data_IF_512049171704
#
_entry.id   IF_512049171704
#
_cell.length_a   1.000
_cell.length_b   1.000
_cell.length_c   1.000
_cell.angle_alpha   90.00
_cell.angle_beta   90.00
_cell.angle_gamma   90.00
#
_symmetry.space_group_name_H-M   'P 1'
#
loop_
_entity.id
_entity.type
_entity.pdbx_description
1 polymer ?
#
# COMPACT_ATOMS: atom_id res chain seq x y z
N UNK A 1 -19.55 -49.58 16.27
CA UNK A 1 -19.50 -48.40 16.41
C UNK A 1 -17.82 -47.51 16.75
N UNK A 2 -17.96 -46.78 16.39
CA UNK A 2 -15.81 -46.63 16.47
C UNK A 2 -15.65 -45.60 15.68
N UNK A 3 -16.34 -44.13 16.10
CA UNK A 3 -16.38 -42.68 15.58
C UNK A 3 -14.92 -42.00 15.82
N UNK A 4 -14.70 -40.91 15.32
CA UNK A 4 -13.35 -40.83 15.67
C UNK A 4 -13.52 -40.38 16.38
N UNK A 5 -12.42 -39.94 17.57
CA UNK A 5 -12.37 -39.42 18.85
C UNK A 5 -11.66 -38.81 19.45
N UNK A 6 -11.41 -37.50 19.74
CA UNK A 6 -10.43 -36.59 20.56
C UNK A 6 -8.87 -36.89 20.73
N UNK A 7 -8.25 -36.06 20.93
CA UNK A 7 -6.65 -36.54 21.29
C UNK A 7 -5.84 -35.05 21.80
N UNK A 8 -5.90 -34.85 22.90
CA UNK A 8 -5.83 -33.97 24.17
C UNK A 8 -4.46 -33.82 23.98
N UNK A 9 -3.36 -34.42 23.54
CA UNK A 9 -2.19 -34.32 23.55
C UNK A 9 -1.79 -33.20 22.12
N UNK A 10 -3.06 -32.67 21.21
CA UNK A 10 -2.53 -31.15 20.61
C UNK A 10 -3.49 -30.16 21.34
N UNK A 11 -3.78 -30.42 22.22
CA UNK A 11 -4.48 -28.93 22.86
C UNK A 11 -3.40 -27.90 22.49
N UNK A 12 -3.99 -26.70 22.09
CA UNK A 12 -3.37 -25.29 21.79
C UNK A 12 -2.88 -24.77 23.23
N UNK A 13 -1.24 -23.92 23.52
CA UNK A 13 -1.52 -23.26 24.61
C UNK A 13 -2.58 -22.10 24.74
N UNK A 14 -3.08 -21.92 25.97
CA UNK A 14 -3.66 -20.81 25.71
C UNK A 14 -2.90 -19.36 25.73
N UNK A 15 -4.47 -18.60 25.16
CA UNK A 15 -3.43 -17.52 24.51
C UNK A 15 -4.22 -16.48 25.52
N UNK A 16 -3.68 -15.14 26.10
CA UNK A 16 -3.80 -14.35 27.34
C UNK A 16 -4.63 -12.98 26.28
N UNK A 17 -5.69 -12.84 26.42
CA UNK A 17 -6.57 -11.67 25.94
C UNK A 17 -6.27 -10.94 26.61
N UNK A 18 -6.42 -8.90 26.40
CA UNK A 18 -6.95 -8.32 27.04
C UNK A 18 -7.84 -6.97 26.11
N UNK A 19 -8.26 -6.48 26.81
CA UNK A 19 -9.30 -5.35 26.57
C UNK A 19 -10.85 -5.68 26.45
N UNK A 20 -11.67 -4.94 25.90
CA UNK A 20 -12.67 -5.60 25.61
C UNK A 20 -13.17 -5.85 24.42
N UNK A 21 -14.27 -6.61 24.43
CA UNK A 21 -14.78 -7.28 22.73
C UNK A 21 -15.62 -5.97 22.36
N UNK A 22 -15.03 -4.99 21.52
CA UNK A 22 -14.89 -4.11 20.58
C UNK A 22 -14.95 -3.97 19.31
N UNK A 23 -15.18 -3.24 18.59
CA UNK A 23 -14.83 -2.56 16.85
C UNK A 23 -14.08 -1.49 17.22
N UNK A 24 -12.84 -2.08 17.64
CA UNK A 24 -11.43 -1.26 17.56
C UNK A 24 -11.05 -0.56 15.99
N UNK A 25 -10.52 0.08 15.93
CA UNK A 25 -10.60 1.10 14.69
C UNK A 25 -8.76 0.69 14.18
N UNK A 26 -8.41 -0.23 13.71
CA UNK A 26 -7.24 -0.73 12.86
C UNK A 26 -6.82 0.44 12.15
N UNK A 27 -7.29 1.79 11.82
CA UNK A 27 -6.38 2.76 11.58
C UNK A 27 -5.41 3.44 12.45
N UNK A 28 -6.04 3.22 13.87
CA UNK A 28 -5.29 3.72 14.70
C UNK A 28 -3.83 3.12 14.93
N UNK A 29 -2.67 4.24 14.63
CA UNK A 29 -1.54 4.10 14.80
C UNK A 29 -0.26 2.81 14.30
N UNK A 30 -1.55 2.61 12.98
CA UNK A 30 -1.50 1.72 11.83
C UNK A 30 -0.28 2.71 10.47
N UNK A 31 1.01 2.45 10.88
CA UNK A 31 1.37 3.25 9.33
C UNK A 31 1.80 1.96 7.96
N UNK A 32 1.11 2.87 7.08
CA UNK A 32 0.63 1.98 5.90
C UNK A 32 2.16 1.90 4.99
N UNK A 33 2.92 3.08 4.87
CA UNK A 33 3.81 3.72 4.17
C UNK A 33 5.03 3.40 4.28
N UNK A 34 5.59 3.27 5.17
CA UNK A 34 7.29 2.83 5.79
C UNK A 34 7.64 1.41 5.18
N UNK A 35 6.80 0.13 5.40
CA UNK A 35 7.25 -0.66 4.44
C UNK A 35 7.27 -0.96 2.85
N UNK A 36 6.23 -0.17 2.16
CA UNK A 36 6.36 -0.04 0.92
C UNK A 36 7.45 0.75 0.41
N UNK A 37 7.68 2.16 1.48
CA UNK A 37 9.07 2.95 0.78
C UNK A 37 10.33 1.96 1.22
N UNK A 38 10.68 1.02 2.30
CA UNK A 38 11.57 0.70 2.46
C UNK A 38 11.77 -0.46 1.39
N UNK A 39 10.64 -1.01 0.83
CA UNK A 39 10.82 -2.36 -0.17
C UNK A 39 11.06 -1.21 -1.41
N UNK A 40 10.61 -0.33 -1.78
CA UNK A 40 10.92 0.20 -2.89
C UNK A 40 13.06 1.23 -2.91
N UNK A 41 13.13 1.29 -1.87
CA UNK A 41 14.88 1.44 -1.66
C UNK A 41 15.58 0.55 -2.02
N UNK A 42 15.17 -0.91 -1.79
CA UNK A 42 15.77 -2.12 -2.32
C UNK A 42 15.78 -2.23 -3.24
N UNK A 43 14.99 -1.58 -4.44
CA UNK A 43 14.96 -2.00 -5.67
C UNK A 43 16.53 -1.48 -6.57
N UNK A 44 16.83 -1.60 -7.45
CA UNK A 44 17.62 -1.10 -8.74
C UNK A 44 16.86 -0.65 -9.31
N UNK A 45 17.65 0.49 -10.26
CA UNK A 45 16.61 1.03 -11.26
C UNK A 45 16.02 0.29 -12.15
N UNK A 46 16.35 -0.44 -12.81
CA UNK A 46 15.63 -1.51 -13.47
C UNK A 46 14.36 -1.86 -13.19
N UNK A 47 14.44 -1.95 -11.95
CA UNK A 47 13.45 -2.59 -11.29
C UNK A 47 12.61 -1.96 -10.71
N UNK A 48 13.13 -0.76 -11.04
CA UNK A 48 12.29 0.54 -10.40
C UNK A 48 11.28 0.76 -12.17
N UNK A 49 11.95 1.04 -12.70
CA UNK A 49 11.24 1.27 -14.39
C UNK A 49 10.85 -0.06 -14.61
N UNK A 50 10.90 -1.16 -14.21
CA UNK A 50 9.85 -2.26 -14.19
C UNK A 50 8.19 -1.94 -13.54
N UNK A 51 8.49 -1.38 -11.82
CA UNK A 51 7.67 -1.42 -11.46
C UNK A 51 6.55 -0.26 -11.68
N UNK A 52 7.69 0.94 -12.03
CA UNK A 52 6.63 1.87 -12.87
C UNK A 52 5.73 2.00 -13.81
N UNK A 53 6.51 1.03 -15.00
CA UNK A 53 5.74 0.18 -16.36
C UNK A 53 4.74 -0.66 -15.87
N UNK A 54 4.64 -1.19 -15.08
CA UNK A 54 3.28 -2.41 -14.64
C UNK A 54 2.40 -1.61 -13.52
N UNK A 55 2.43 -0.27 -12.79
CA UNK A 55 1.59 0.12 -12.37
C UNK A 55 1.19 1.27 -13.09
N UNK A 56 1.52 1.19 -14.54
CA UNK A 56 1.08 1.96 -15.47
C UNK A 56 -0.34 1.85 -15.95
N UNK A 57 -0.57 0.48 -15.73
CA UNK A 57 -1.72 -0.33 -16.33
C UNK A 57 -3.00 0.45 -15.45
N UNK A 58 -2.61 1.54 -14.77
CA UNK A 58 -3.92 2.19 -14.13
C UNK A 58 -4.47 3.69 -15.17
N UNK A 59 -3.82 3.58 -16.32
CA UNK A 59 -4.19 4.44 -17.51
C UNK A 59 -5.63 4.28 -18.04
N UNK A 60 -6.41 2.79 -18.46
CA UNK A 60 -7.70 2.91 -18.12
C UNK A 60 -8.63 3.58 -16.88
N UNK A 61 -8.12 3.89 -15.75
CA UNK A 61 -8.76 3.83 -14.35
C UNK A 61 -9.49 5.20 -14.58
N UNK A 62 -10.48 6.05 -13.82
CA UNK A 62 -11.21 7.60 -13.45
C UNK A 62 -9.77 7.72 -13.21
N UNK A 63 -9.39 9.38 -13.38
CA UNK A 63 -8.17 10.11 -12.99
C UNK A 63 -8.48 10.21 -11.19
N UNK A 64 -9.85 10.66 -10.94
CA UNK A 64 -9.55 10.70 -9.41
C UNK A 64 -8.67 9.47 -8.36
N UNK A 65 -8.98 8.54 -9.09
CA UNK A 65 -8.75 6.72 -8.09
C UNK A 65 -7.16 7.27 -8.95
N UNK A 66 -6.29 7.54 -9.44
CA UNK A 66 -5.11 7.99 -10.50
C UNK A 66 -4.49 8.79 -9.58
N UNK A 67 -5.09 9.64 -9.11
CA UNK A 67 -4.42 10.88 -8.47
C UNK A 67 -4.07 10.24 -6.61
N UNK A 68 -5.48 9.35 -6.55
CA UNK A 68 -5.38 9.34 -4.97
C UNK A 68 -3.89 8.21 -4.89
N UNK A 69 -4.07 7.49 -6.00
CA UNK A 69 -3.13 6.32 -5.91
C UNK A 69 -1.82 6.98 -5.62
N UNK A 70 -1.39 7.90 -6.95
CA UNK A 70 -0.22 8.48 -6.90
C UNK A 70 -0.23 9.21 -5.11
N UNK A 71 -1.03 9.54 -4.18
CA UNK A 71 -1.08 10.21 -3.11
C UNK A 71 -0.11 9.16 -1.94
N UNK A 72 -0.89 8.29 -2.42
CA UNK A 72 -0.13 6.48 -1.65
C UNK A 72 1.14 6.42 -1.69
N UNK A 73 1.46 6.43 -3.16
CA UNK A 73 3.19 6.27 -3.35
C UNK A 73 4.11 7.32 -2.92
N UNK A 74 3.69 8.44 -3.12
CA UNK A 74 4.47 9.71 -2.51
C UNK A 74 4.33 9.60 -0.96
N UNK A 75 3.25 9.72 -0.23
CA UNK A 75 3.29 9.00 1.12
C UNK A 75 4.91 7.77 1.45
N UNK A 76 4.58 6.66 1.03
CA UNK A 76 5.40 6.06 0.95
C UNK A 76 7.05 6.33 0.16
N UNK A 77 7.35 7.32 -0.98
CA UNK A 77 8.46 7.75 -1.33
C UNK A 77 8.02 8.74 -2.57
N UNK A 78 8.78 9.87 -2.03
CA UNK A 78 8.62 10.65 -3.21
C UNK A 78 8.61 10.25 -4.93
N UNK A 79 10.10 9.63 -4.88
CA UNK A 79 10.70 9.03 -6.30
C UNK A 79 9.52 8.10 -6.85
N UNK A 80 9.11 7.36 -6.11
CA UNK A 80 8.20 6.10 -6.39
C UNK A 80 6.94 6.75 -6.65
N UNK A 81 6.26 7.99 -6.02
CA UNK A 81 5.07 8.39 -7.43
C UNK A 81 5.21 9.14 -8.58
N UNK A 82 6.65 10.02 -8.07
CA UNK A 82 6.99 10.76 -9.86
C UNK A 82 7.05 9.74 -11.21
N UNK A 83 8.33 8.75 -10.26
CA UNK A 83 8.54 7.45 -11.18
C UNK A 83 7.09 7.19 -12.03
N UNK A 84 6.18 6.43 -11.61
CA UNK A 84 5.03 5.79 -11.47
C UNK A 84 4.15 7.33 -12.44
N UNK A 85 4.06 8.35 -12.11
CA UNK A 85 3.42 9.27 -12.59
C UNK A 85 4.11 9.71 -14.11
N UNK A 86 5.43 9.40 -14.04
CA UNK A 86 5.98 9.74 -15.65
C UNK A 86 5.31 8.43 -16.53
N UNK A 87 5.19 7.65 -16.18
CA UNK A 87 4.93 6.18 -17.03
C UNK A 87 3.17 6.39 -17.14
N UNK A 88 2.34 7.38 -16.57
CA UNK A 88 1.02 7.26 -16.89
C UNK A 88 1.00 8.53 -18.24
N UNK A 89 -0.32 8.03 -18.42
CA UNK A 89 -1.15 9.26 -20.02
C UNK A 89 -0.76 10.55 -19.56
N UNK A 90 -0.56 11.55 -20.03
CA UNK A 90 -0.87 13.05 -20.09
C UNK A 90 -1.57 13.28 -19.82
N UNK A 91 -2.78 12.76 -20.26
CA UNK A 91 -4.13 13.47 -19.73
C UNK A 91 -4.38 13.87 -18.54
N UNK A 92 -4.63 15.11 -18.42
CA UNK A 92 -4.59 15.35 -16.97
C UNK A 92 -2.86 15.99 -16.15
N UNK A 93 -2.19 15.96 -17.04
CA UNK A 93 -0.92 16.04 -16.51
C UNK A 93 -0.88 17.27 -15.14
N UNK A 94 -1.28 18.04 -15.21
CA UNK A 94 -1.79 19.31 -14.50
C UNK A 94 -2.38 19.22 -13.08
N UNK A 95 -3.49 18.55 -13.39
CA UNK A 95 -3.69 17.48 -11.91
C UNK A 95 -3.47 16.74 -11.41
N UNK A 96 -2.45 15.84 -11.73
CA UNK A 96 -1.64 14.80 -11.04
C UNK A 96 -0.30 15.54 -10.70
N UNK A 97 -0.26 17.00 -11.58
CA UNK A 97 1.41 17.76 -11.03
C UNK A 97 0.76 18.55 -9.67
N UNK A 98 -0.62 18.89 -9.91
CA UNK A 98 -0.97 20.07 -8.86
C UNK A 98 -0.64 19.21 -7.37
N UNK A 99 -1.44 18.10 -7.61
CA UNK A 99 -1.73 16.84 -6.31
C UNK A 99 -0.51 16.52 -5.64
N UNK A 100 0.53 16.44 -6.76
CA UNK A 100 1.85 16.03 -5.98
C UNK A 100 2.72 17.41 -5.60
N UNK A 101 2.48 18.51 -6.15
CA UNK A 101 3.12 20.17 -5.56
C UNK A 101 2.70 20.30 -4.36
N UNK A 102 1.18 20.17 -4.02
CA UNK A 102 0.64 20.04 -2.95
C UNK A 102 1.15 19.43 -1.43
N UNK A 103 1.51 18.13 -1.71
CA UNK A 103 2.04 17.34 -1.07
C UNK A 103 3.37 17.86 -0.63
N UNK A 104 4.45 17.96 -1.83
CA UNK A 104 5.74 18.54 -1.58
C UNK A 104 6.11 19.64 -0.81
N UNK A 105 4.77 20.57 -0.52
CA UNK A 105 4.14 21.74 0.36
C UNK A 105 3.99 21.43 1.54
N UNK A 106 3.52 20.33 1.98
CA UNK A 106 2.69 20.14 2.74
C UNK A 106 4.00 19.34 4.51
#
# INVERSE_FOLDING_TARGET
>A
MGGPTENDCYFEPPLNVSGDADRYDHRVGYDDYTQPGNIFHLLNDDQKELLFGNIASLDGVPEGIQVRQLVHFYRADPDYAFGVAAKLNPSHASEKAAALAELSLA
#
